data_IF_638382663423
#
_entry.id   IF_638382663423
#
_cell.length_a   1.000
_cell.length_b   1.000
_cell.length_c   1.000
_cell.angle_alpha   90.00
_cell.angle_beta   90.00
_cell.angle_gamma   90.00
#
_symmetry.space_group_name_H-M   'P 1'
#
loop_
_entity.id
_entity.type
_entity.pdbx_description
1 polymer ?
#
# COMPACT_ATOMS: atom_id res chain seq x y z
N UNK A 1 29.60 21.99 -26.34
CA UNK A 1 28.96 22.00 -25.50
C UNK A 1 28.02 21.03 -25.24
N UNK A 2 27.00 21.10 -24.72
CA UNK A 2 26.01 20.19 -24.34
C UNK A 2 25.38 19.24 -25.20
N UNK A 3 25.62 19.29 -26.45
CA UNK A 3 24.71 17.98 -27.25
C UNK A 3 26.01 17.41 -27.18
N UNK A 4 27.50 17.39 -26.37
CA UNK A 4 27.45 16.25 -27.01
C UNK A 4 27.46 14.95 -25.84
N UNK A 5 27.29 15.98 -25.35
CA UNK A 5 27.06 14.60 -23.65
C UNK A 5 25.98 13.84 -24.29
N UNK A 6 25.10 14.62 -25.18
CA UNK A 6 23.08 13.66 -24.85
C UNK A 6 23.24 13.01 -26.11
N UNK A 7 23.70 12.64 -27.04
CA UNK A 7 24.25 11.09 -28.04
C UNK A 7 24.63 10.25 -27.32
N UNK A 8 25.80 10.47 -26.10
CA UNK A 8 25.76 9.95 -25.60
C UNK A 8 25.43 8.50 -24.19
N UNK A 9 24.24 9.82 -23.53
CA UNK A 9 23.49 9.59 -22.58
C UNK A 9 21.87 8.80 -23.33
N UNK A 10 21.53 9.14 -24.34
CA UNK A 10 20.29 8.82 -24.78
C UNK A 10 19.77 7.55 -24.85
N UNK A 11 20.76 6.95 -25.17
CA UNK A 11 20.27 5.31 -24.54
C UNK A 11 20.12 4.75 -23.44
N UNK A 12 20.88 5.62 -22.06
CA UNK A 12 20.54 5.09 -20.92
C UNK A 12 19.58 5.82 -20.46
N UNK A 13 19.20 7.55 -21.14
CA UNK A 13 17.78 8.05 -20.76
C UNK A 13 16.61 7.43 -21.33
N UNK A 14 16.71 6.63 -22.24
CA UNK A 14 15.18 6.05 -22.82
C UNK A 14 15.73 4.87 -22.21
N UNK A 15 16.20 4.20 -21.63
CA UNK A 15 16.43 2.57 -20.49
C UNK A 15 15.53 3.01 -19.23
N UNK A 16 16.04 4.59 -18.78
CA UNK A 16 15.39 4.98 -17.22
C UNK A 16 14.14 5.31 -17.68
N UNK A 17 13.84 6.10 -18.61
CA UNK A 17 12.58 6.43 -18.77
C UNK A 17 11.36 4.94 -18.77
N UNK A 18 11.73 4.25 -19.64
CA UNK A 18 11.32 3.24 -19.94
C UNK A 18 10.70 2.36 -18.63
N UNK A 19 11.94 2.32 -17.82
CA UNK A 19 11.60 1.97 -16.26
C UNK A 19 11.01 2.21 -15.72
N UNK A 20 10.40 3.81 -15.86
CA UNK A 20 9.94 4.41 -14.64
C UNK A 20 8.69 4.72 -15.03
N UNK A 21 8.34 4.54 -17.01
CA UNK A 21 7.09 4.24 -17.14
C UNK A 21 6.62 3.22 -17.04
N UNK A 22 6.86 2.00 -16.83
CA UNK A 22 6.79 0.17 -16.49
C UNK A 22 6.31 0.31 -14.96
N UNK A 23 6.80 0.98 -14.00
CA UNK A 23 6.88 0.83 -12.76
C UNK A 23 5.53 2.25 -12.97
N UNK A 24 5.16 3.18 -13.20
CA UNK A 24 4.24 3.81 -12.83
C UNK A 24 2.30 3.23 -13.49
N UNK A 25 3.10 2.24 -14.28
CA UNK A 25 2.01 1.75 -15.33
C UNK A 25 1.49 0.78 -14.13
N UNK A 26 2.38 -0.58 -13.55
CA UNK A 26 2.53 -1.58 -12.33
C UNK A 26 1.43 -0.52 -11.39
N UNK A 27 2.19 0.38 -10.73
CA UNK A 27 1.35 1.17 -9.56
C UNK A 27 -0.87 1.53 -9.99
N UNK A 28 -0.33 1.99 -10.93
CA UNK A 28 -2.04 2.32 -11.14
C UNK A 28 -2.49 1.13 -11.55
N UNK A 29 -1.95 0.11 -12.10
CA UNK A 29 -2.82 -0.79 -12.36
C UNK A 29 -3.33 -1.73 -11.26
N UNK A 30 -2.04 -1.81 -10.41
CA UNK A 30 -2.34 -2.41 -8.65
C UNK A 30 -3.54 -1.37 -8.34
N UNK A 31 -3.41 0.06 -7.80
CA UNK A 31 -4.28 0.80 -7.61
C UNK A 31 -5.97 1.08 -8.25
N UNK A 32 -5.86 0.55 -9.34
CA UNK A 32 -7.41 0.34 -10.04
C UNK A 32 -7.45 -1.09 -10.07
N UNK A 33 -7.17 -1.94 -9.66
CA UNK A 33 -7.43 -3.48 -9.26
C UNK A 33 -7.74 -3.26 -7.43
N UNK A 34 -7.22 -2.36 -6.55
CA UNK A 34 -7.96 -2.17 -5.60
C UNK A 34 -9.77 -1.85 -5.49
N UNK A 35 -10.01 -0.96 -6.22
CA UNK A 35 -10.90 -0.23 -6.52
C UNK A 35 -12.28 -1.86 -6.69
N UNK A 36 -11.69 -2.98 -7.55
CA UNK A 36 -12.52 -3.62 -8.08
C UNK A 36 -13.12 -5.02 -6.53
N UNK A 37 -11.92 -4.88 -5.91
CA UNK A 37 -11.74 -5.86 -4.94
C UNK A 37 -12.37 -5.40 -3.51
N UNK A 38 -12.14 -4.16 -3.28
CA UNK A 38 -12.53 -3.29 -1.39
C UNK A 38 -13.04 -4.43 -0.73
N UNK A 39 -14.19 -4.92 -0.98
CA UNK A 39 -14.90 -5.66 0.08
C UNK A 39 -14.27 -6.79 0.30
N UNK A 40 -13.79 -7.62 -0.55
CA UNK A 40 -13.16 -9.18 -0.41
C UNK A 40 -11.45 -8.87 0.60
N UNK A 41 -10.83 -7.76 0.00
CA UNK A 41 -9.39 -7.36 0.11
C UNK A 41 -9.64 -6.75 1.83
N UNK A 42 -10.69 -5.62 1.87
CA UNK A 42 -11.06 -5.48 3.63
C UNK A 42 -10.53 -6.49 4.54
N UNK A 43 -12.06 -7.48 4.21
CA UNK A 43 -12.31 -8.53 4.67
C UNK A 43 -10.89 -9.82 5.08
N UNK A 44 -10.48 -10.05 4.11
CA UNK A 44 -9.00 -10.69 4.22
C UNK A 44 -8.16 -9.99 5.28
N UNK A 45 -7.63 -9.02 4.65
CA UNK A 45 -7.03 -8.41 6.10
C UNK A 45 -7.21 -7.91 7.19
N UNK A 46 -8.49 -7.87 7.09
CA UNK A 46 -8.73 -7.84 8.54
C UNK A 46 -9.18 -9.17 9.45
N UNK A 47 -9.45 -10.22 8.65
CA UNK A 47 -9.18 -11.09 9.19
C UNK A 47 -7.72 -11.72 9.56
N UNK A 48 -6.80 -11.78 8.79
CA UNK A 48 -5.34 -11.46 8.75
C UNK A 48 -4.69 -11.17 10.53
N UNK A 49 -5.07 -9.83 10.25
CA UNK A 49 -4.86 -8.60 11.06
C UNK A 49 -5.14 -9.50 12.63
N UNK A 50 -6.37 -9.79 12.89
CA UNK A 50 -7.17 -10.15 14.20
C UNK A 50 -6.63 -12.10 14.03
N UNK A 51 -6.40 -12.59 13.22
CA UNK A 51 -5.86 -13.86 13.78
C UNK A 51 -4.30 -14.23 14.04
N UNK A 52 -3.61 -12.66 13.57
CA UNK A 52 -2.19 -12.59 14.14
C UNK A 52 -2.03 -11.92 15.29
N UNK A 53 -3.19 -11.38 15.95
CA UNK A 53 -3.16 -10.59 17.17
C UNK A 53 -2.20 -9.29 16.78
N UNK A 54 -2.40 -8.47 15.44
CA UNK A 54 -1.50 -7.48 15.53
C UNK A 54 -2.68 -6.39 15.58
N UNK A 55 -4.04 -6.49 16.33
CA UNK A 55 -5.05 -5.68 16.16
C UNK A 55 -5.83 -6.36 16.90
N UNK A 56 -5.92 -5.54 18.08
CA UNK A 56 -6.65 -5.80 19.40
C UNK A 56 -7.93 -5.17 19.52
N UNK A 57 -9.47 -5.48 19.35
CA UNK A 57 -10.66 -5.08 19.44
C UNK A 57 -11.76 -6.23 19.87
N UNK A 58 -13.00 -4.91 20.47
CA UNK A 58 -14.00 -5.71 20.73
C UNK A 58 -14.72 -5.78 19.79
N UNK A 59 -14.81 -5.06 18.34
CA UNK A 59 -15.29 -4.64 17.54
C UNK A 59 -14.76 -4.82 16.01
N UNK A 60 -14.92 -6.76 15.88
CA UNK A 60 -14.16 -6.81 14.61
C UNK A 60 -14.76 -6.40 13.12
N UNK A 61 -16.17 -6.08 13.62
CA UNK A 61 -16.48 -5.12 12.23
C UNK A 61 -16.01 -4.10 12.14
N UNK A 62 -15.75 -3.04 13.05
CA UNK A 62 -15.18 -1.59 12.46
C UNK A 62 -13.67 -2.11 11.99
N UNK A 63 -13.10 -2.92 12.63
CA UNK A 63 -11.65 -3.11 11.70
C UNK A 63 -12.02 -3.05 10.28
N UNK A 64 -12.77 -4.05 9.80
CA UNK A 64 -13.57 -4.28 8.44
C UNK A 64 -13.80 -3.35 7.64
N UNK A 65 -14.46 -2.07 8.54
CA UNK A 65 -15.05 -0.91 7.83
C UNK A 65 -14.19 0.06 7.56
N UNK A 66 -12.96 0.06 7.94
CA UNK A 66 -11.99 1.18 8.44
C UNK A 66 -11.26 0.54 6.98
N UNK A 67 -10.59 -0.94 6.74
CA UNK A 67 -9.97 -1.00 5.70
C UNK A 67 -11.10 -1.08 4.26
N UNK A 68 -12.39 -0.96 4.29
CA UNK A 68 -12.75 -0.32 3.26
C UNK A 68 -12.88 1.24 3.05
N UNK A 69 -12.64 1.83 4.16
CA UNK A 69 -12.72 3.28 4.03
C UNK A 69 -11.32 3.38 2.95
N UNK A 70 -10.36 2.88 3.55
CA UNK A 70 -8.56 3.05 3.59
C UNK A 70 -8.82 2.45 1.86
N UNK A 71 -9.14 1.13 1.80
CA UNK A 71 -9.22 0.92 0.23
C UNK A 71 -10.08 1.71 -0.89
N UNK A 72 -11.19 2.33 -0.51
CA UNK A 72 -11.95 3.42 -1.34
C UNK A 72 -10.84 4.39 -1.31
N UNK A 73 -10.63 4.98 -0.32
CA UNK A 73 -9.38 6.19 -0.31
C UNK A 73 -8.69 6.08 -1.32
N UNK A 74 -7.77 4.96 -1.46
CA UNK A 74 -6.50 4.74 -2.31
C UNK A 74 -6.80 4.84 -3.30
N UNK A 75 -8.15 3.84 -4.05
CA UNK A 75 -8.72 4.00 -5.33
C UNK A 75 -9.12 5.26 -5.86
N UNK A 76 -8.90 6.12 -5.27
CA UNK A 76 -9.47 7.70 -5.95
C UNK A 76 -8.45 8.31 -5.65
N UNK A 77 -7.13 8.32 -4.71
CA UNK A 77 -6.14 9.29 -4.64
C UNK A 77 -5.47 9.25 -5.49
N UNK A 78 -5.18 10.56 -6.12
CA UNK A 78 -3.95 10.84 -6.87
C UNK A 78 -2.60 10.42 -6.48
N UNK A 79 -1.40 10.66 -7.03
CA UNK A 79 -0.55 10.25 -6.88
C UNK A 79 0.19 11.12 -5.48
N UNK A 80 0.16 12.08 -5.72
CA UNK A 80 0.49 13.06 -4.15
C UNK A 80 0.35 12.67 -3.46
N UNK A 81 -1.24 12.25 -2.58
CA UNK A 81 -1.79 12.18 -1.95
C UNK A 81 -0.68 10.54 -1.33
N UNK A 82 -0.97 9.52 -2.41
CA UNK A 82 -0.41 8.31 -1.85
C UNK A 82 1.14 8.56 -1.46
N UNK A 83 1.46 9.20 -2.17
CA UNK A 83 3.12 9.58 -1.72
C UNK A 83 2.95 10.04 -0.24
N UNK A 84 2.28 11.25 -0.23
CA UNK A 84 2.66 11.52 0.75
C UNK A 84 2.34 10.63 2.35
N UNK A 85 1.21 10.16 2.15
CA UNK A 85 0.93 8.42 3.19
C UNK A 85 1.85 7.74 3.34
N UNK A 86 2.05 7.31 2.36
CA UNK A 86 3.68 6.48 2.74
C UNK A 86 4.88 6.45 2.84
N UNK A 87 5.33 7.93 2.70
CA UNK A 87 6.44 8.17 2.97
C UNK A 87 7.25 8.22 4.27
N UNK A 88 6.35 8.11 6.01
CA UNK A 88 6.82 7.55 6.47
C UNK A 88 7.43 5.97 6.02
N UNK A 89 6.82 5.14 5.79
CA UNK A 89 7.17 3.79 5.48
C UNK A 89 7.81 3.31 4.12
N UNK A 90 8.48 4.47 2.99
CA UNK A 90 9.21 4.20 1.87
C UNK A 90 10.07 3.24 2.07
N UNK A 91 10.76 3.11 3.31
CA UNK A 91 12.00 2.44 3.23
C UNK A 91 11.84 1.40 4.70
N UNK A 92 10.52 0.97 4.68
CA UNK A 92 10.26 0.13 6.08
C UNK A 92 10.63 -1.52 5.14
N UNK A 93 10.47 -1.98 3.68
CA UNK A 93 11.65 -3.10 3.40
C UNK A 93 11.88 -2.72 1.85
N UNK A 94 12.57 -3.44 1.87
CA UNK A 94 13.14 -3.61 -0.09
C UNK A 94 12.14 -4.26 -1.17
N UNK A 95 12.15 -3.03 -2.10
CA UNK A 95 10.95 -3.24 -3.26
C UNK A 95 9.74 -2.98 -2.69
N UNK A 96 9.03 -2.02 -1.84
CA UNK A 96 7.88 -2.03 -1.30
C UNK A 96 7.21 -1.80 -2.43
N UNK A 97 5.92 -2.57 -1.99
CA UNK A 97 4.70 -2.91 -2.65
C UNK A 97 3.87 -1.54 -2.35
N UNK A 98 3.03 -0.44 -3.57
CA UNK A 98 2.45 0.52 -3.18
C UNK A 98 1.39 0.46 -2.55
N UNK A 99 0.15 -0.27 -2.90
CA UNK A 99 -0.62 -0.69 -1.86
C UNK A 99 -0.76 -1.14 -0.56
N UNK A 100 0.25 -2.15 -0.33
CA UNK A 100 0.59 -2.79 0.67
C UNK A 100 0.92 -1.38 1.60
N UNK A 101 1.88 -0.68 1.33
CA UNK A 101 2.40 0.46 2.08
C UNK A 101 1.45 1.20 2.40
N UNK A 102 0.83 1.84 1.21
CA UNK A 102 -0.71 2.62 1.60
C UNK A 102 -1.42 2.23 2.84
N UNK A 103 -1.57 0.74 2.83
CA UNK A 103 -2.44 0.25 4.53
C UNK A 103 -1.81 0.10 5.39
N UNK A 104 -0.51 -0.25 5.76
CA UNK A 104 -0.02 -0.37 6.48
C UNK A 104 0.45 0.61 6.75
N UNK A 105 0.80 1.81 6.33
CA UNK A 105 0.71 3.77 6.56
C UNK A 105 -0.84 4.06 7.44
N UNK A 106 -1.75 3.14 7.38
CA UNK A 106 -3.36 3.68 7.90
C UNK A 106 -3.29 2.77 8.66
N UNK A 107 -2.98 1.81 9.22
CA UNK A 107 -3.10 1.32 10.17
C UNK A 107 -2.29 1.13 11.17
N UNK A 108 -1.59 1.81 11.43
CA UNK A 108 -0.76 2.36 12.20
C UNK A 108 -0.95 3.71 12.33
N UNK A 109 -1.10 4.73 11.24
CA UNK A 109 -1.37 6.19 12.00
C UNK A 109 -2.93 6.34 12.29
N UNK A 110 -3.65 5.55 11.62
CA UNK A 110 -4.82 6.00 11.74
C UNK A 110 -5.66 4.54 12.47
N UNK A 111 -5.92 3.97 11.85
CA UNK A 111 -6.83 2.72 12.62
C UNK A 111 -6.25 2.52 14.52
N UNK A 112 -5.37 2.64 14.62
CA UNK A 112 -5.08 3.31 15.78
C UNK A 112 -5.97 3.93 16.70
N UNK A 113 -6.26 5.46 16.21
CA UNK A 113 -7.03 6.16 16.91
C UNK A 113 -8.74 5.84 16.74
N UNK A 114 -8.81 4.68 16.21
CA UNK A 114 -10.64 4.21 16.06
C UNK A 114 -11.27 4.00 17.64
N UNK A 115 -11.93 4.26 18.11
CA UNK A 115 -12.63 4.20 19.43
C UNK A 115 -12.39 2.95 19.67
N UNK A 116 -13.46 1.69 18.53
CA UNK A 116 -12.94 0.22 19.17
C UNK A 116 -12.33 -0.29 18.77
N UNK A 117 -10.72 0.11 18.72
CA UNK A 117 -9.43 -0.21 18.58
C UNK A 117 -8.81 -0.27 20.04
N UNK A 118 -8.76 -1.24 20.48
CA UNK A 118 -7.95 -1.55 22.33
C UNK A 118 -6.42 -1.08 21.68
N UNK A 119 -5.94 -1.61 20.55
CA UNK A 119 -4.12 -1.59 20.49
C UNK A 119 -3.54 -2.19 19.21
N UNK A 120 -3.00 -1.65 19.15
CA UNK A 120 -1.97 -2.30 17.87
C UNK A 120 -0.71 -2.98 18.03
N UNK A 121 -0.30 -4.30 17.93
CA UNK A 121 1.32 -4.68 17.83
C UNK A 121 1.75 -5.40 17.29
N UNK A 122 3.17 -5.48 17.29
CA UNK A 122 3.94 -6.00 16.61
C UNK A 122 4.80 -4.76 15.80
N UNK A 123 5.72 -4.80 15.39
CA UNK A 123 6.57 -4.01 14.12
C UNK A 123 5.85 -3.98 12.78
N UNK A 124 6.09 -2.78 12.14
CA UNK A 124 5.64 -2.05 11.23
C UNK A 124 5.83 -3.26 10.16
N UNK A 125 7.36 -3.69 10.03
CA UNK A 125 7.71 -4.78 9.04
C UNK A 125 6.53 -5.89 9.50
N UNK A 126 6.14 -6.17 10.41
CA UNK A 126 5.41 -7.80 10.55
C UNK A 126 3.87 -7.14 10.29
N UNK A 127 3.35 -6.36 10.50
CA UNK A 127 2.02 -5.58 10.18
C UNK A 127 2.03 -5.60 8.48
N UNK A 128 3.27 -4.98 7.30
CA UNK A 128 3.40 -5.33 6.34
C UNK A 128 3.16 -6.28 5.65
N UNK A 129 3.91 -7.40 6.46
CA UNK A 129 3.88 -9.02 6.07
C UNK A 129 2.92 -9.58 6.22
N UNK A 130 2.23 -9.27 7.16
CA UNK A 130 0.80 -9.63 7.50
C UNK A 130 -0.09 -8.92 6.32
N UNK A 131 -0.21 -8.18 5.92
CA UNK A 131 -1.27 -7.26 4.77
C UNK A 131 -1.46 -7.43 3.55
N UNK A 132 0.54 -7.49 3.10
CA UNK A 132 0.72 -7.93 2.29
C UNK A 132 0.39 -9.52 1.47
N UNK A 133 0.59 -10.11 2.09
CA UNK A 133 -0.12 -11.64 1.52
C UNK A 133 -1.59 -11.59 0.70
N UNK A 134 -2.48 -11.00 1.67
CA UNK A 134 -4.13 -11.01 1.25
C UNK A 134 -3.92 -9.97 -0.18
N UNK A 135 -2.95 -8.68 -0.02
CA UNK A 135 -2.81 -7.72 -0.95
C UNK A 135 -2.20 -8.77 -2.58
N UNK A 136 -1.32 -9.39 -2.14
CA UNK A 136 -0.46 -10.27 -3.38
C UNK A 136 -1.85 -10.89 -3.95
N UNK A 137 -2.18 -11.34 -2.90
CA UNK A 137 -2.90 -12.47 -3.27
C UNK A 137 -4.19 -12.16 -4.09
N UNK A 138 -5.40 -11.00 -3.84
CA UNK A 138 -5.84 -10.54 -4.40
C UNK A 138 -5.60 -9.47 -5.90
N UNK A 139 -4.62 -9.07 -6.07
CA UNK A 139 -4.25 -7.94 -7.02
C UNK A 139 -3.22 -8.90 -8.18
N UNK A 140 -2.38 -9.79 -7.55
CA UNK A 140 -1.70 -10.72 -9.00
C UNK A 140 -2.07 -11.70 -9.20
N UNK A 141 -3.06 -11.87 -9.01
CA UNK A 141 -4.06 -13.28 -9.74
C UNK A 141 -5.07 -12.98 -11.12
#
# INVERSE_FOLDING_TARGET
>A
MSKRFRPENSGESRLISRIETSKEYERRRAIHAVGEVVGALANAISAKLLENRLVETNNAHAVREQLEYCLEKLSRADDFDIDFQIAPMRNLVANPHVVTLYITAFVIEQLIKHPDIIDIYGSDEEIYACIHRPVIRHLMT
#
